data_IF_018917369371
#
_entry.id   IF_018917369371
#
_cell.length_a   1.000
_cell.length_b   1.000
_cell.length_c   1.000
_cell.angle_alpha   90.00
_cell.angle_beta   90.00
_cell.angle_gamma   90.00
#
_symmetry.space_group_name_H-M   'P 1'
#
loop_
_entity.id
_entity.type
_entity.pdbx_description
1 polymer ?
#
# COMPACT_ATOMS: atom_id res chain seq x y z
N UNK A 1 0.05 9.63 14.88
CA UNK A 1 -0.88 8.10 14.76
C UNK A 1 -0.70 8.43 12.86
N UNK A 2 0.23 7.37 12.15
CA UNK A 2 0.20 7.42 10.85
C UNK A 2 -1.16 6.56 10.36
N UNK A 3 -1.64 7.06 9.21
CA UNK A 3 -3.34 6.05 9.23
C UNK A 3 -3.11 5.42 8.49
N UNK A 4 -4.12 4.64 8.54
CA UNK A 4 -4.78 2.91 7.49
C UNK A 4 -5.03 3.36 6.10
N UNK A 5 -4.04 2.74 4.66
CA UNK A 5 -4.41 3.02 3.44
C UNK A 5 -4.89 1.96 3.37
N UNK A 6 -5.94 2.06 2.36
CA UNK A 6 -5.95 0.93 1.17
C UNK A 6 -5.69 0.81 -0.38
N UNK A 7 -5.10 -0.14 -0.93
CA UNK A 7 -4.85 0.06 -2.54
C UNK A 7 -5.29 -0.81 -2.80
N UNK A 8 -6.29 -0.76 -4.03
CA UNK A 8 -7.00 -1.38 -4.93
C UNK A 8 -7.04 -0.83 -6.24
N UNK A 9 -6.27 -2.58 -6.97
CA UNK A 9 -5.54 -2.21 -8.14
C UNK A 9 -5.48 -3.20 -8.89
N UNK A 10 -5.68 -3.78 -9.90
CA UNK A 10 -5.77 -4.93 -10.43
C UNK A 10 -3.90 -5.03 -11.07
N UNK A 11 -3.42 -4.63 -11.18
CA UNK A 11 -1.79 -4.53 -11.88
C UNK A 11 -1.15 -5.16 -10.11
N UNK A 12 -0.40 -6.10 -10.23
CA UNK A 12 0.30 -6.48 -8.74
C UNK A 12 1.70 -6.11 -8.30
N UNK A 13 2.41 -5.64 -9.90
CA UNK A 13 3.44 -4.54 -9.51
C UNK A 13 3.47 -3.28 -8.64
N UNK A 14 2.13 -2.82 -9.60
CA UNK A 14 1.56 -1.06 -9.06
C UNK A 14 1.29 -1.60 -7.22
N UNK A 15 0.66 -2.58 -6.85
CA UNK A 15 0.18 -2.77 -5.41
C UNK A 15 1.16 -2.85 -4.69
N UNK A 16 1.96 -3.99 -5.32
CA UNK A 16 3.77 -4.15 -4.35
C UNK A 16 4.61 -3.03 -4.40
N UNK A 17 5.07 -1.84 -4.90
CA UNK A 17 5.67 -0.71 -5.49
C UNK A 17 4.85 0.05 -4.19
N UNK A 18 3.51 -0.05 -4.12
CA UNK A 18 2.91 1.14 -3.28
C UNK A 18 2.94 1.19 -2.14
N UNK A 19 2.95 -0.40 -1.96
CA UNK A 19 3.24 -1.11 -0.34
C UNK A 19 4.09 -0.97 0.43
N UNK A 20 4.85 -1.06 -0.28
CA UNK A 20 6.43 -1.02 -0.27
C UNK A 20 6.94 0.87 0.49
N UNK A 21 6.45 1.35 -0.67
CA UNK A 21 6.38 3.29 -0.44
C UNK A 21 6.18 3.34 1.04
N UNK A 22 5.10 3.03 0.91
CA UNK A 22 4.00 4.10 2.22
C UNK A 22 4.19 2.82 3.70
N UNK A 23 4.70 1.92 3.22
CA UNK A 23 5.20 1.36 4.58
C UNK A 23 6.80 1.83 4.84
N UNK A 24 7.34 2.05 4.40
CA UNK A 24 8.54 3.01 4.29
C UNK A 24 8.15 4.06 5.28
N UNK A 25 7.41 4.53 4.65
CA UNK A 25 6.69 6.41 5.58
C UNK A 25 5.89 5.83 6.32
N UNK A 26 6.45 4.67 7.28
CA UNK A 26 5.32 3.78 8.47
C UNK A 26 3.75 4.34 8.24
N UNK A 27 3.08 4.20 7.40
CA UNK A 27 1.85 3.95 6.89
C UNK A 27 1.30 2.54 7.19
N UNK A 28 0.48 2.43 7.63
CA UNK A 28 -0.39 0.75 7.88
C UNK A 28 -1.59 0.82 6.43
N UNK A 29 -0.50 -0.56 5.61
CA UNK A 29 -1.50 -0.48 4.25
C UNK A 29 -1.72 -2.06 3.98
N UNK A 30 -3.17 -1.99 3.19
CA UNK A 30 -3.48 -3.04 2.91
C UNK A 30 -3.87 -2.98 1.02
N UNK A 31 -3.86 -4.16 1.13
CA UNK A 31 -3.95 -4.22 -0.68
C UNK A 31 -4.96 -5.24 -1.05
N UNK A 32 -5.36 -4.85 -2.31
CA UNK A 32 -6.99 -6.09 -2.55
C UNK A 32 -6.56 -5.90 -3.96
N UNK A 33 -6.64 -7.01 -4.28
CA UNK A 33 -6.84 -6.82 -6.17
C UNK A 33 -8.64 -6.82 -6.19
#
# INVERSE_FOLDING_TARGET
MKGRVLVVDDEKLMRVSLEKQLKKEGFFVRCMK
#
